data_IF_079118007674
#
_entry.id   IF_079118007674
#
_cell.length_a   1.000
_cell.length_b   1.000
_cell.length_c   1.000
_cell.angle_alpha   90.00
_cell.angle_beta   90.00
_cell.angle_gamma   90.00
#
_symmetry.space_group_name_H-M   'P 1'
#
loop_
_entity.id
_entity.type
_entity.pdbx_description
1 polymer ?
#
# COMPACT_ATOMS: atom_id res chain seq x y z
N UNK A 1 -3.88 -66.21 -25.75
CA UNK A 1 -4.14 -65.82 -24.37
C UNK A 1 -3.28 -64.44 -24.66
N UNK A 2 -4.10 -63.34 -24.75
CA UNK A 2 -3.52 -61.95 -24.86
C UNK A 2 -4.18 -61.30 -23.78
N UNK A 3 -2.50 -60.67 -23.06
CA UNK A 3 -2.67 -59.93 -21.66
C UNK A 3 -3.17 -58.46 -22.04
N UNK A 4 -4.46 -57.80 -21.87
CA UNK A 4 -4.41 -56.12 -22.03
C UNK A 4 -3.18 -55.71 -20.90
N UNK A 5 -2.61 -54.96 -21.49
CA UNK A 5 -1.53 -53.83 -21.12
C UNK A 5 -2.21 -53.09 -20.25
N UNK A 6 -2.42 -52.73 -19.13
CA UNK A 6 -2.96 -51.63 -18.06
C UNK A 6 -2.27 -50.14 -18.83
N UNK A 7 -3.17 -49.32 -19.56
CA UNK A 7 -2.77 -48.00 -19.82
C UNK A 7 -3.10 -47.44 -18.24
N UNK A 8 -1.71 -46.98 -17.93
CA UNK A 8 -1.48 -46.33 -17.39
C UNK A 8 -1.88 -44.59 -17.17
N UNK A 9 -2.28 -44.11 -16.52
CA UNK A 9 -3.53 -42.71 -16.09
C UNK A 9 -2.11 -41.52 -16.45
N UNK A 10 -2.35 -41.42 -17.86
CA UNK A 10 -1.96 -39.60 -18.51
C UNK A 10 -1.69 -39.20 -17.79
N UNK A 11 -0.69 -38.84 -17.30
CA UNK A 11 -0.05 -38.12 -15.73
C UNK A 11 0.30 -36.52 -16.36
N UNK A 12 -0.30 -36.23 -17.58
CA UNK A 12 -0.93 -34.72 -17.92
C UNK A 12 -1.82 -33.66 -17.18
N UNK A 13 -2.46 -34.43 -16.23
CA UNK A 13 -3.28 -33.64 -15.61
C UNK A 13 -2.60 -33.03 -13.91
N UNK A 14 -1.25 -33.61 -14.34
CA UNK A 14 -0.88 -32.74 -12.41
C UNK A 14 -0.62 -31.19 -12.39
N UNK A 15 -0.61 -30.80 -13.83
CA UNK A 15 -0.10 -29.30 -13.43
C UNK A 15 -0.11 -28.59 -14.85
N UNK A 16 -1.46 -28.40 -15.13
CA UNK A 16 -2.13 -27.92 -16.72
C UNK A 16 -1.24 -26.36 -17.02
N UNK A 17 -0.99 -25.63 -15.75
CA UNK A 17 -0.05 -24.79 -15.85
C UNK A 17 1.38 -24.39 -16.49
N UNK A 18 2.24 -25.82 -16.02
CA UNK A 18 3.50 -26.07 -16.73
C UNK A 18 2.77 -26.44 -18.07
N UNK A 19 2.23 -26.59 -18.51
CA UNK A 19 1.83 -27.27 -19.83
C UNK A 19 1.53 -26.08 -20.80
N UNK A 20 0.68 -25.33 -20.00
CA UNK A 20 0.22 -24.15 -21.02
C UNK A 20 1.11 -23.10 -21.28
N UNK A 21 1.62 -22.71 -20.00
CA UNK A 21 1.95 -21.46 -19.72
C UNK A 21 3.80 -21.92 -19.66
N UNK A 22 4.57 -22.49 -19.29
CA UNK A 22 5.86 -22.95 -19.20
C UNK A 22 6.08 -23.21 -17.97
N UNK A 23 7.61 -23.49 -18.29
CA UNK A 23 8.02 -23.24 -16.41
C UNK A 23 7.95 -21.82 -16.18
N UNK A 24 7.41 -21.21 -14.94
CA UNK A 24 7.86 -20.15 -14.44
C UNK A 24 9.50 -19.57 -14.13
N UNK A 25 9.64 -18.70 -15.58
CA UNK A 25 10.99 -18.26 -15.51
C UNK A 25 11.69 -17.43 -14.34
N UNK A 26 12.06 -18.42 -13.11
CA UNK A 26 12.37 -17.47 -12.06
C UNK A 26 14.17 -17.60 -12.55
N UNK A 27 15.07 -16.56 -12.21
CA UNK A 27 16.67 -16.40 -12.59
C UNK A 27 17.48 -17.05 -11.60
N UNK A 28 16.59 -17.51 -10.42
CA UNK A 28 16.68 -18.10 -9.33
C UNK A 28 15.74 -18.12 -8.39
N UNK A 29 15.64 -19.90 -8.08
CA UNK A 29 14.22 -20.19 -7.12
C UNK A 29 14.50 -20.25 -5.88
N UNK A 30 15.73 -20.04 -5.83
CA UNK A 30 16.46 -20.11 -3.84
C UNK A 30 16.25 -18.11 -3.88
N UNK A 31 16.10 -17.37 -4.23
CA UNK A 31 16.39 -16.23 -3.97
C UNK A 31 14.54 -15.98 -3.86
N UNK A 32 14.17 -14.77 -2.72
CA UNK A 32 13.18 -14.16 -2.90
C UNK A 32 12.11 -13.74 -3.92
N UNK A 33 11.05 -13.54 -3.83
CA UNK A 33 10.33 -13.07 -5.16
C UNK A 33 10.50 -11.19 -4.34
N UNK A 34 10.91 -10.68 -5.01
CA UNK A 34 10.93 -8.92 -4.37
C UNK A 34 9.94 -8.34 -5.80
N UNK A 35 8.67 -8.19 -5.59
CA UNK A 35 7.78 -7.53 -5.74
C UNK A 35 7.81 -5.62 -6.14
N UNK A 36 7.79 -4.98 -6.81
CA UNK A 36 7.94 -3.31 -7.03
C UNK A 36 7.34 -2.54 -5.89
N UNK A 37 6.39 -2.81 -4.83
CA UNK A 37 6.04 -2.50 -3.67
C UNK A 37 6.24 -2.59 -2.52
N UNK A 38 7.14 -4.06 -2.68
CA UNK A 38 8.06 -3.94 -1.24
C UNK A 38 8.01 -2.97 -0.79
N UNK A 39 8.99 -1.95 -1.14
CA UNK A 39 9.79 -0.61 -0.16
C UNK A 39 8.85 0.22 -0.28
N UNK A 40 7.56 0.58 -0.71
CA UNK A 40 6.54 1.16 -0.48
C UNK A 40 5.42 0.75 0.84
N UNK A 41 5.46 -0.39 0.57
CA UNK A 41 4.49 -1.58 1.97
C UNK A 41 5.25 -1.35 2.68
N UNK A 42 6.46 -1.54 3.37
CA UNK A 42 7.86 -1.36 4.32
C UNK A 42 7.64 -0.03 4.70
N UNK A 43 7.52 0.98 3.71
CA UNK A 43 7.68 2.45 4.57
C UNK A 43 6.24 2.74 5.27
N UNK A 44 5.13 2.08 4.81
CA UNK A 44 4.08 2.30 5.13
C UNK A 44 3.49 1.53 6.42
N UNK A 45 3.90 0.04 6.52
CA UNK A 45 4.53 -0.74 7.84
C UNK A 45 4.93 0.02 9.16
N UNK A 46 6.08 1.44 8.46
CA UNK A 46 6.99 1.93 9.55
C UNK A 46 6.43 3.02 9.75
N UNK A 47 5.73 3.69 9.23
CA UNK A 47 4.81 4.44 9.33
C UNK A 47 3.49 4.61 10.03
N UNK A 48 2.64 3.21 10.09
CA UNK A 48 1.58 2.54 10.77
C UNK A 48 1.93 2.22 12.54
N UNK A 49 3.41 1.72 12.63
CA UNK A 49 4.29 1.27 13.47
C UNK A 49 3.64 2.10 15.04
N UNK A 50 3.57 3.96 14.79
CA UNK A 50 3.63 4.45 15.41
C UNK A 50 2.31 4.86 16.17
N UNK A 51 1.16 4.12 15.57
CA UNK A 51 -0.23 4.24 15.43
C UNK A 51 -0.55 2.80 17.06
N UNK A 52 -1.42 2.88 17.45
CA UNK A 52 -1.99 2.18 18.72
C UNK A 52 -3.68 2.35 18.01
N UNK A 53 -4.30 1.21 18.00
CA UNK A 53 -6.04 1.55 18.07
C UNK A 53 -6.70 1.32 19.45
N UNK A 54 -7.52 2.64 19.53
CA UNK A 54 -8.51 2.29 20.47
C UNK A 54 -10.03 2.16 20.11
N UNK A 55 -10.75 1.53 20.73
CA UNK A 55 -11.90 1.59 20.79
C UNK A 55 -12.99 2.16 21.35
N UNK A 56 -14.08 2.97 21.30
CA UNK A 56 -15.08 3.43 22.05
C UNK A 56 -15.99 2.76 22.80
N UNK A 57 -16.87 3.68 23.91
CA UNK A 57 -17.98 2.95 24.21
C UNK A 57 -19.09 2.72 23.24
N UNK A 58 -19.04 2.97 22.07
CA UNK A 58 -20.11 2.89 20.99
C UNK A 58 -19.46 1.47 19.88
N UNK A 59 -18.04 1.10 20.29
CA UNK A 59 -17.41 0.12 19.07
C UNK A 59 -16.80 1.22 18.05
N UNK A 60 -16.49 2.58 18.08
CA UNK A 60 -15.90 3.21 16.84
C UNK A 60 -14.44 2.70 17.08
N UNK A 61 -13.74 2.11 15.91
CA UNK A 61 -11.96 1.96 16.39
C UNK A 61 -11.53 3.14 15.42
N UNK A 62 -10.75 3.67 16.34
CA UNK A 62 -9.69 4.98 16.07
C UNK A 62 -8.12 4.33 15.89
N UNK A 63 -7.23 5.07 15.01
CA UNK A 63 -6.25 5.34 15.22
C UNK A 63 -5.15 6.87 16.04
N UNK A 64 -4.54 5.93 17.13
CA UNK A 64 -3.95 6.97 18.07
C UNK A 64 -2.82 6.95 17.65
N UNK A 65 -1.98 8.13 17.45
CA UNK A 65 -0.69 8.04 18.13
C UNK A 65 0.04 8.04 18.87
N UNK A 66 0.75 7.06 19.58
CA UNK A 66 1.68 6.53 20.72
C UNK A 66 2.46 7.84 21.05
N UNK A 67 2.89 8.89 20.66
CA UNK A 67 3.52 9.72 20.82
C UNK A 67 3.31 11.26 19.75
N UNK A 68 2.60 12.08 20.79
CA UNK A 68 2.22 13.38 20.42
C UNK A 68 3.19 14.02 19.39
N UNK A 69 2.70 14.25 18.41
CA UNK A 69 3.77 15.08 16.91
C UNK A 69 4.40 16.39 17.69
N UNK A 70 5.13 16.60 17.17
CA UNK A 70 5.62 17.99 17.50
C UNK A 70 4.62 19.30 17.20
N UNK A 71 4.42 20.16 18.21
CA UNK A 71 3.59 21.43 18.01
C UNK A 71 3.49 21.48 16.75
N UNK A 72 2.71 21.43 15.78
CA UNK A 72 2.71 22.16 13.92
C UNK A 72 2.89 23.62 14.58
N UNK A 73 3.97 24.07 13.53
CA UNK A 73 4.25 25.36 13.76
C UNK A 73 3.12 26.28 12.71
N UNK A 74 2.68 27.57 13.65
CA UNK A 74 1.62 28.17 13.44
C UNK A 74 1.75 28.32 12.04
N UNK A 75 0.21 28.07 11.23
CA UNK A 75 0.12 28.12 9.80
C UNK A 75 0.74 29.79 9.82
N UNK A 76 1.47 29.81 8.64
CA UNK A 76 1.59 31.92 8.20
C UNK A 76 0.49 32.25 7.67
N UNK A 77 0.05 33.58 8.12
CA UNK A 77 -1.16 33.99 8.01
C UNK A 77 -1.31 34.42 6.48
N UNK A 78 -2.53 33.39 6.30
CA UNK A 78 -2.79 33.65 4.98
C UNK A 78 -2.91 34.94 4.42
N UNK A 79 -1.67 35.63 3.97
CA UNK A 79 -1.61 36.67 3.04
C UNK A 79 -2.25 36.71 1.69
N UNK A 80 -3.54 36.83 1.47
CA UNK A 80 -4.06 37.50 0.35
C UNK A 80 -3.34 38.05 -0.44
N UNK A 81 -2.86 38.15 -1.43
CA UNK A 81 -2.36 39.08 -2.28
C UNK A 81 -4.05 40.12 -2.96
N UNK A 82 -3.91 41.44 -2.44
CA UNK A 82 -4.74 42.31 -2.34
C UNK A 82 -4.87 42.32 -4.31
N UNK A 83 -4.98 41.46 -5.28
CA UNK A 83 -5.03 42.33 -6.67
C UNK A 83 -6.53 42.74 -7.16
N UNK A 84 -6.93 43.24 -6.14
CA UNK A 84 -8.28 43.83 -6.33
C UNK A 84 -7.02 45.60 -6.66
N UNK A 85 -7.23 45.95 -7.69
CA UNK A 85 -6.32 47.49 -8.21
C UNK A 85 -7.41 48.49 -7.75
N UNK A 86 -7.83 48.40 -6.79
CA UNK A 86 -8.90 49.40 -6.30
C UNK A 86 -7.64 50.39 -5.66
N UNK A 87 -7.66 51.90 -5.11
CA UNK A 87 -7.10 52.56 -4.54
C UNK A 87 -7.42 52.54 -3.20
N UNK A 88 -7.13 52.10 -1.79
CA UNK A 88 -7.45 52.34 -0.81
C UNK A 88 -8.24 53.89 -0.83
N UNK A 89 -9.15 53.83 -0.56
CA UNK A 89 -10.05 54.86 -0.27
C UNK A 89 -10.57 55.09 1.58
N UNK A 90 -8.86 54.99 2.37
CA UNK A 90 -8.91 55.45 3.60
C UNK A 90 -8.63 57.46 3.50
N UNK A 91 -9.78 58.07 3.31
CA UNK A 91 -9.35 59.47 3.89
C UNK A 91 -10.24 59.26 5.37
N UNK A 92 -9.47 59.66 6.35
CA UNK A 92 -10.21 59.76 7.71
C UNK A 92 -9.41 61.42 8.39
N UNK A 93 -10.10 62.40 8.08
CA UNK A 93 -10.09 63.77 8.26
C UNK A 93 -10.00 63.50 10.09
#
# INVERSE_FOLDING_TARGET
MSNPTKRSPRKWLKNPAKVFMGPAERSDPTLPVVHRHDEFEQASEADLAGFEVEEDSEGHHYAVRKEHPPVRPPEPPMKYTDYTGKKVLHTED
#
